data_IF_911891359710
#
_entry.id   IF_911891359710
#
_cell.length_a   1.000
_cell.length_b   1.000
_cell.length_c   1.000
_cell.angle_alpha   90.00
_cell.angle_beta   90.00
_cell.angle_gamma   90.00
#
_symmetry.space_group_name_H-M   'P 1'
#
loop_
_entity.id
_entity.type
_entity.pdbx_description
1 polymer ?
#
# COMPACT_ATOMS: atom_id res chain seq x y z
N UNK A 1 21.21 -8.99 -0.61
CA UNK A 1 20.98 -10.00 -1.35
C UNK A 1 19.33 -10.12 -2.24
N UNK A 2 18.54 -10.24 -1.30
CA UNK A 2 16.88 -10.12 -2.29
C UNK A 2 16.91 -8.91 -2.63
N UNK A 3 16.96 -7.71 -2.03
CA UNK A 3 16.77 -6.57 -2.76
C UNK A 3 18.07 -6.59 -4.38
N UNK A 4 18.98 -6.88 -3.99
CA UNK A 4 19.81 -6.96 -5.11
C UNK A 4 19.90 -7.12 -6.70
N UNK A 5 19.00 -8.50 -6.22
CA UNK A 5 18.75 -9.42 -6.97
C UNK A 5 17.43 -8.89 -7.30
N UNK A 6 16.73 -8.17 -6.79
CA UNK A 6 15.27 -7.38 -7.16
C UNK A 6 15.22 -6.22 -8.24
N UNK A 7 16.89 -5.35 -7.54
CA UNK A 7 17.07 -4.48 -8.57
C UNK A 7 17.71 -4.62 -9.95
N UNK A 8 18.14 -6.26 -10.28
CA UNK A 8 18.70 -6.43 -11.77
C UNK A 8 17.51 -6.81 -12.01
N UNK A 9 16.61 -7.04 -12.05
CA UNK A 9 15.07 -7.22 -12.81
C UNK A 9 15.06 -6.27 -13.29
N UNK A 10 14.46 -6.98 -14.88
CA UNK A 10 13.87 -6.27 -16.02
C UNK A 10 12.90 -4.72 -15.39
N UNK A 11 12.88 -3.67 -15.75
CA UNK A 11 12.02 -2.50 -15.91
C UNK A 11 12.39 -1.80 -13.96
N UNK A 12 11.32 -0.64 -13.56
CA UNK A 12 11.23 0.10 -12.28
C UNK A 12 10.21 -0.52 -11.60
N UNK A 13 11.22 -0.65 -10.21
CA UNK A 13 10.61 -0.87 -8.77
C UNK A 13 10.22 -0.04 -8.21
N UNK A 14 8.70 -0.21 -7.60
CA UNK A 14 8.28 0.85 -6.24
C UNK A 14 8.14 -0.61 -5.39
N UNK A 15 8.99 -0.33 -4.48
CA UNK A 15 8.37 -1.41 -3.10
C UNK A 15 8.08 -0.62 -1.95
N UNK A 16 7.17 -1.28 -1.53
CA UNK A 16 6.00 -0.75 -0.02
C UNK A 16 6.56 -1.51 0.70
N UNK A 17 7.01 -0.80 2.28
CA UNK A 17 7.18 -1.73 3.39
C UNK A 17 6.11 -2.33 3.63
N UNK A 18 6.42 -3.75 3.95
CA UNK A 18 5.55 -4.52 5.02
C UNK A 18 6.25 -4.95 6.42
N UNK A 19 5.45 -5.92 6.67
CA UNK A 19 5.20 -6.13 8.60
C UNK A 19 6.78 -6.89 8.95
N UNK A 20 6.75 -7.68 8.05
CA UNK A 20 8.53 -8.14 8.05
C UNK A 20 9.71 -7.57 7.61
N UNK A 21 9.74 -6.34 6.82
CA UNK A 21 11.10 -5.72 6.85
C UNK A 21 11.26 -4.93 7.48
N UNK A 22 12.15 -5.68 8.71
CA UNK A 22 13.08 -5.36 9.60
C UNK A 22 14.21 -4.23 8.74
N UNK A 23 15.37 -4.42 7.77
CA UNK A 23 15.43 -3.96 6.85
C UNK A 23 15.95 -2.16 6.62
N UNK A 24 14.40 -2.19 6.72
CA UNK A 24 13.75 -0.66 6.79
C UNK A 24 14.26 0.39 7.52
N UNK A 25 15.25 1.12 6.46
CA UNK A 25 16.01 2.30 7.23
C UNK A 25 14.96 3.26 6.66
N UNK A 26 16.01 4.55 6.59
CA UNK A 26 15.45 5.76 6.27
C UNK A 26 15.17 5.75 4.57
N UNK A 27 14.15 6.42 4.52
CA UNK A 27 13.51 6.37 2.90
C UNK A 27 14.75 6.78 2.09
N UNK A 28 15.29 7.81 2.43
CA UNK A 28 16.73 8.26 1.66
C UNK A 28 17.94 7.58 1.44
N UNK A 29 18.15 7.15 2.40
CA UNK A 29 19.35 5.72 2.52
C UNK A 29 18.55 4.99 1.49
N UNK A 30 17.68 4.20 1.81
CA UNK A 30 16.81 2.79 0.66
C UNK A 30 17.33 3.73 -0.74
N UNK A 31 16.75 4.68 -1.28
CA UNK A 31 16.11 5.54 -2.74
C UNK A 31 18.10 5.98 -3.33
N UNK A 32 18.92 6.26 -2.26
CA UNK A 32 19.95 5.88 -2.30
C UNK A 32 20.82 5.06 -2.76
N UNK A 33 20.13 3.35 -2.96
CA UNK A 33 21.03 2.06 -3.17
C UNK A 33 21.16 1.83 -4.23
N UNK A 34 19.85 1.73 -4.69
CA UNK A 34 19.65 1.82 -6.22
C UNK A 34 19.10 2.72 -7.40
N UNK A 35 19.40 2.75 -8.32
CA UNK A 35 18.94 3.15 -9.41
C UNK A 35 17.17 2.99 -10.05
N UNK A 36 17.23 1.73 -10.41
CA UNK A 36 15.85 0.84 -10.66
C UNK A 36 14.89 0.46 -9.81
N UNK A 37 15.21 0.66 -8.75
CA UNK A 37 14.41 -0.18 -7.22
C UNK A 37 14.31 1.27 -6.22
N UNK A 38 12.90 1.93 -6.31
CA UNK A 38 12.48 3.15 -5.21
C UNK A 38 11.58 2.56 -4.44
N UNK A 39 11.60 3.24 -3.24
CA UNK A 39 11.10 3.16 -1.99
C UNK A 39 9.90 3.92 -1.28
N UNK A 40 8.34 3.09 -1.34
CA UNK A 40 7.38 4.29 -0.79
C UNK A 40 7.00 4.19 0.58
N UNK A 41 7.60 5.34 1.35
CA UNK A 41 7.10 5.97 2.29
C UNK A 41 7.16 7.21 2.36
N UNK A 42 5.90 8.22 2.50
CA UNK A 42 5.66 9.55 2.82
C UNK A 42 6.21 10.56 0.93
N UNK A 43 6.20 9.63 0.22
CA UNK A 43 6.61 10.03 -1.12
C UNK A 43 5.71 9.87 -2.00
N UNK A 44 5.71 9.67 -3.26
CA UNK A 44 5.27 9.13 -4.37
C UNK A 44 5.72 8.95 -5.45
N UNK A 45 5.75 8.00 -6.32
CA UNK A 45 6.10 8.05 -7.62
C UNK A 45 5.48 8.01 -9.03
N UNK A 46 6.01 8.36 -10.19
CA UNK A 46 4.71 8.13 -11.13
C UNK A 46 4.97 7.52 -12.04
N UNK A 47 4.03 6.97 -12.63
CA UNK A 47 3.91 6.29 -13.71
C UNK A 47 3.37 6.58 -14.94
N UNK A 48 2.98 6.93 -15.88
CA UNK A 48 2.79 7.87 -17.17
C UNK A 48 1.96 8.94 -16.37
N UNK A 49 0.39 9.31 -16.25
CA UNK A 49 -0.32 9.66 -15.69
C UNK A 49 -0.98 10.18 -14.20
N UNK A 50 -0.21 8.71 -13.82
CA UNK A 50 -0.68 8.31 -12.15
C UNK A 50 0.26 8.48 -11.19
N UNK A 51 0.11 9.15 -10.07
CA UNK A 51 0.87 9.28 -8.93
C UNK A 51 0.50 7.86 -8.51
N UNK A 52 1.66 7.02 -7.88
CA UNK A 52 1.57 6.03 -7.21
C UNK A 52 2.20 5.89 -5.68
N UNK A 53 0.93 6.50 -5.05
CA UNK A 53 1.22 6.75 -3.94
C UNK A 53 1.07 5.57 -2.40
N UNK A 54 1.61 5.69 -1.53
CA UNK A 54 1.13 4.91 -0.16
C UNK A 54 1.58 4.53 0.94
N UNK A 55 1.80 3.50 1.92
CA UNK A 55 2.08 3.42 3.38
C UNK A 55 2.21 1.95 3.44
N UNK A 56 2.64 1.40 4.03
CA UNK A 56 2.32 0.06 4.93
C UNK A 56 1.07 -0.50 5.23
N UNK A 57 0.49 0.71 5.84
CA UNK A 57 -1.17 0.46 6.82
C UNK A 57 -1.09 -0.20 8.05
N UNK A 58 -1.84 -0.60 8.38
CA UNK A 58 -2.09 -1.36 10.14
C UNK A 58 -3.49 -2.12 10.04
N UNK A 59 -3.16 -2.94 10.46
CA UNK A 59 -4.76 -2.96 11.16
C UNK A 59 -5.72 -2.06 11.74
N UNK A 60 -6.57 -2.57 11.57
CA UNK A 60 -7.78 -1.22 11.30
C UNK A 60 -8.39 -1.18 13.16
N UNK A 61 -8.84 -0.61 13.52
CA UNK A 61 -10.12 -0.22 14.26
C UNK A 61 -10.84 -1.07 13.88
N UNK A 62 -11.73 -1.54 15.37
CA UNK A 62 -13.50 -2.31 15.29
C UNK A 62 -13.15 -3.78 15.08
N UNK A 63 -11.45 -4.40 14.55
CA UNK A 63 -11.71 -6.06 14.85
C UNK A 63 -11.02 -6.15 15.82
N UNK A 64 -11.18 -7.39 16.22
CA UNK A 64 -11.17 -8.33 17.44
C UNK A 64 -9.85 -8.13 17.99
N UNK A 65 -8.66 -7.79 17.13
CA UNK A 65 -6.93 -8.38 17.57
C UNK A 65 -6.49 -6.99 18.24
N UNK A 66 -7.60 -5.84 17.66
CA UNK A 66 -6.87 -4.58 17.65
C UNK A 66 -6.77 -3.60 19.25
N UNK A 67 -5.52 -3.16 19.32
CA UNK A 67 -5.00 -3.07 20.89
C UNK A 67 -4.81 -1.34 20.65
N UNK A 68 -4.69 -0.77 22.10
CA UNK A 68 -3.86 0.44 22.14
C UNK A 68 -2.83 0.60 21.46
N UNK A 69 -1.75 -0.31 21.38
CA UNK A 69 -0.36 -0.38 20.73
C UNK A 69 -0.90 -0.49 19.44
N UNK A 70 -1.99 -0.99 18.60
CA UNK A 70 -2.53 -0.79 16.89
C UNK A 70 -2.39 0.33 17.08
N UNK A 71 -3.49 1.09 18.18
CA UNK A 71 -3.91 2.66 17.58
C UNK A 71 -2.96 3.52 17.27
N UNK A 72 -1.72 3.92 18.11
CA UNK A 72 -0.58 4.49 18.04
C UNK A 72 -0.14 4.03 15.93
N UNK A 73 0.41 3.21 15.86
CA UNK A 73 1.18 3.01 14.87
C UNK A 73 -0.17 2.66 13.60
N UNK A 74 -1.33 2.86 13.83
CA UNK A 74 -2.77 3.13 12.54
C UNK A 74 -2.28 4.80 12.80
N UNK A 75 -2.69 5.19 13.22
CA UNK A 75 -2.44 7.16 13.02
C UNK A 75 -1.04 7.41 12.45
N UNK A 76 0.18 6.65 12.58
CA UNK A 76 1.23 7.26 12.42
C UNK A 76 1.08 6.58 10.90
N UNK A 77 0.86 5.48 10.55
CA UNK A 77 0.16 5.06 8.86
C UNK A 77 -0.30 6.09 8.13
N UNK A 78 -1.92 6.51 8.52
CA UNK A 78 -2.82 7.62 8.32
C UNK A 78 -1.91 8.56 8.00
N UNK A 79 -1.01 9.40 8.86
CA UNK A 79 -0.18 10.42 8.88
C UNK A 79 0.62 10.21 7.47
N UNK A 80 1.55 8.85 7.30
CA UNK A 80 1.90 8.67 6.18
C UNK A 80 1.43 8.53 5.11
N UNK A 81 0.41 7.71 4.79
CA UNK A 81 -0.57 7.96 3.49
C UNK A 81 -0.98 9.43 3.32
N UNK A 82 -1.48 10.44 4.21
CA UNK A 82 -1.87 11.63 3.82
C UNK A 82 -0.72 12.65 3.24
N UNK A 83 0.86 12.41 3.86
CA UNK A 83 1.72 12.95 3.17
C UNK A 83 2.21 12.40 1.98
N UNK A 84 1.96 11.42 1.66
CA UNK A 84 2.23 10.68 0.09
C UNK A 84 0.87 11.60 -0.85
N UNK A 85 -0.07 11.16 -0.69
CA UNK A 85 -1.36 11.59 -0.85
C UNK A 85 -0.81 13.22 -1.76
N UNK A 86 -1.11 14.39 -0.12
CA UNK A 86 -0.95 15.46 -0.16
C UNK A 86 0.26 15.77 -1.21
N UNK A 87 1.53 15.48 -1.39
CA UNK A 87 3.01 15.36 -2.30
C UNK A 87 2.20 15.15 -3.52
N UNK A 88 1.40 14.24 -3.72
CA UNK A 88 0.84 13.82 -5.09
C UNK A 88 0.15 15.01 -5.88
N UNK A 89 -0.96 15.50 -4.80
CA UNK A 89 -2.04 16.21 -5.04
C UNK A 89 -1.41 17.77 -5.19
N UNK A 90 -0.19 18.12 -4.40
CA UNK A 90 0.61 19.04 -4.66
C UNK A 90 1.06 19.49 -5.88
N UNK A 91 1.93 18.58 -6.67
CA UNK A 91 2.46 18.45 -7.92
C UNK A 91 0.96 18.09 -9.29
N UNK A 92 -0.10 18.25 -9.14
CA UNK A 92 -1.43 18.18 -9.67
C UNK A 92 -1.68 17.03 -10.27
N UNK A 93 -1.39 15.84 -10.00
CA UNK A 93 -1.45 14.52 -9.84
C UNK A 93 -3.32 14.61 -9.19
N UNK A 94 -3.96 14.17 -10.96
CA UNK A 94 -5.25 13.55 -10.30
C UNK A 94 -5.61 12.43 -9.91
N UNK A 95 -4.54 11.52 -10.97
CA UNK A 95 -5.37 9.94 -11.17
C UNK A 95 -3.72 9.62 -10.52
N UNK A 96 -4.68 8.83 -9.16
CA UNK A 96 -4.03 8.13 -7.85
C UNK A 96 -4.56 6.92 -7.91
N UNK A 97 -2.96 5.92 -7.54
CA UNK A 97 -2.89 4.51 -7.23
C UNK A 97 -2.49 4.81 -6.11
N UNK A 98 -2.60 4.06 -5.18
CA UNK A 98 -2.48 3.46 -3.27
C UNK A 98 -2.09 2.66 -3.22
N UNK A 99 -0.49 2.02 -2.72
CA UNK A 99 0.06 0.78 -2.48
C UNK A 99 -0.01 0.49 -1.04
N UNK A 100 -0.54 -0.30 -0.37
CA UNK A 100 -1.01 -0.42 0.84
C UNK A 100 -0.31 -2.27 1.30
N UNK A 101 0.39 -2.70 2.21
CA UNK A 101 0.84 -3.86 2.92
C UNK A 101 -0.44 -4.27 3.50
N UNK A 102 -1.06 -3.93 4.24
CA UNK A 102 -2.28 -4.09 5.19
C UNK A 102 -3.60 -3.87 4.28
N UNK A 103 -4.40 -4.77 4.98
CA UNK A 103 -5.52 -4.26 4.19
C UNK A 103 -6.30 -2.85 4.80
N UNK A 104 -7.19 -2.44 3.69
CA UNK A 104 -8.03 -0.96 4.37
C UNK A 104 -9.04 -1.15 5.51
N UNK A 105 -9.51 -1.92 5.71
CA UNK A 105 -10.48 -2.40 6.59
C UNK A 105 -10.08 -3.61 7.49
N UNK A 106 -10.94 -3.35 8.63
CA UNK A 106 -10.96 -5.18 9.49
C UNK A 106 -11.25 -6.13 8.80
N UNK A 107 -11.24 -7.14 9.47
CA UNK A 107 -12.04 -8.68 8.88
C UNK A 107 -13.49 -8.39 8.91
N UNK A 108 -14.25 -7.48 9.62
CA UNK A 108 -16.05 -7.20 9.53
C UNK A 108 -16.12 -6.34 7.97
N UNK A 109 -15.32 -5.83 7.56
CA UNK A 109 -15.07 -4.81 6.44
C UNK A 109 -15.75 -3.26 6.97
N UNK A 110 -15.29 -2.98 8.03
CA UNK A 110 -15.99 -1.89 8.46
C UNK A 110 -15.03 -0.40 7.93
N UNK A 111 -16.37 0.21 7.59
CA UNK A 111 -15.06 1.70 6.86
C UNK A 111 -13.94 2.37 7.73
N UNK A 112 -13.09 2.17 7.69
CA UNK A 112 -12.02 3.13 8.37
C UNK A 112 -11.36 4.35 7.94
N UNK A 113 -10.80 5.22 8.72
CA UNK A 113 -10.00 6.31 8.02
C UNK A 113 -9.29 5.76 7.22
N UNK A 114 -8.31 4.88 6.61
CA UNK A 114 -7.78 4.77 5.41
C UNK A 114 -8.74 4.61 4.01
N UNK A 115 -9.61 3.94 4.27
CA UNK A 115 -10.86 4.52 3.41
C UNK A 115 -11.36 5.33 3.21
N UNK A 116 -11.61 6.32 3.99
CA UNK A 116 -12.14 7.34 4.55
C UNK A 116 -11.46 8.90 3.30
N UNK A 117 -10.01 8.59 3.91
CA UNK A 117 -8.88 9.13 2.92
C UNK A 117 -8.74 9.07 1.66
N UNK A 118 -8.99 7.34 1.22
CA UNK A 118 -8.51 7.22 0.14
C UNK A 118 -10.20 7.67 -0.80
N UNK A 119 -11.47 7.79 -0.36
CA UNK A 119 -12.08 8.13 -1.12
C UNK A 119 -11.84 10.02 -0.89
N UNK A 120 -11.97 10.81 0.05
CA UNK A 120 -11.09 12.17 0.19
C UNK A 120 -10.56 12.48 -1.25
N UNK A 121 -9.55 11.96 -1.16
CA UNK A 121 -8.12 12.28 -2.06
C UNK A 121 -8.66 10.98 -3.75
N UNK A 122 -9.91 11.04 -4.41
CA UNK A 122 -10.58 10.35 -5.38
C UNK A 122 -9.71 9.35 -6.23
N UNK A 123 -9.14 8.78 -4.79
CA UNK A 123 -8.23 7.76 -5.37
C UNK A 123 -8.64 6.35 -6.25
N UNK A 124 -8.34 6.20 -7.31
CA UNK A 124 -8.58 5.14 -8.52
C UNK A 124 -8.58 3.86 -8.17
N UNK A 125 -7.11 3.38 -7.62
CA UNK A 125 -6.93 2.55 -7.07
C UNK A 125 -6.46 1.66 -5.91
N UNK A 126 -6.65 0.97 -5.42
CA UNK A 126 -5.96 0.85 -4.11
C UNK A 126 -5.60 -1.01 -4.17
N UNK A 127 -4.31 -1.13 -4.11
CA UNK A 127 -3.31 -2.44 -4.20
C UNK A 127 -2.92 -2.74 -2.94
N UNK A 128 -3.10 -3.91 -2.21
CA UNK A 128 -2.81 -4.04 -1.11
C UNK A 128 -2.49 -5.99 -1.02
N UNK A 129 -1.93 -6.43 0.18
CA UNK A 129 -1.48 -7.67 0.32
C UNK A 129 -1.83 -8.53 1.80
N UNK A 130 -0.50 -8.74 2.52
CA UNK A 130 -0.11 -9.14 3.65
C UNK A 130 -1.23 -10.29 4.29
N UNK A 131 -2.56 -10.61 3.32
CA UNK A 131 -3.69 -11.84 3.93
C UNK A 131 -3.14 -12.96 3.15
N UNK A 132 -2.79 -14.49 3.66
CA UNK A 132 -1.93 -14.81 3.33
C UNK A 132 -3.02 -15.96 4.09
N UNK A 133 -2.93 -17.65 3.67
CA UNK A 133 -3.32 -19.16 3.91
C UNK A 133 -5.03 -18.96 4.23
N UNK A 134 -5.37 -19.52 4.75
CA UNK A 134 -7.05 -19.16 5.41
C UNK A 134 -7.65 -18.45 5.55
N UNK A 135 -7.17 -16.97 5.39
CA UNK A 135 -8.25 -16.11 5.49
C UNK A 135 -8.99 -15.70 3.98
N UNK A 136 -7.43 -16.34 2.92
CA UNK A 136 -8.02 -16.37 1.33
C UNK A 136 -9.29 -16.96 1.25
N UNK A 137 -9.73 -18.35 1.93
CA UNK A 137 -11.05 -18.95 1.60
C UNK A 137 -12.25 -18.18 2.13
N UNK A 138 -12.08 -16.93 2.66
CA UNK A 138 -13.44 -15.76 3.24
C UNK A 138 -13.49 -14.75 2.39
N UNK A 139 -14.62 -14.31 2.73
CA UNK A 139 -14.67 -12.79 1.97
C UNK A 139 -13.41 -11.58 2.05
N UNK A 140 -13.00 -11.26 0.52
CA UNK A 140 -12.19 -10.54 0.28
C UNK A 140 -12.67 -8.42 0.23
N UNK A 141 -11.61 -8.41 0.58
CA UNK A 141 -11.58 -7.09 -0.26
C UNK A 141 -11.12 -6.70 -1.63
N UNK A 142 -11.92 -7.28 -2.76
CA UNK A 142 -11.22 -6.99 -3.61
C UNK A 142 -12.51 -6.74 -4.90
N UNK A 143 -12.01 -6.11 -5.86
CA UNK A 143 -13.11 -5.12 -6.60
C UNK A 143 -13.49 -4.00 -6.69
N UNK A 144 -14.81 -3.47 -7.00
CA UNK A 144 -15.11 -2.05 -6.60
C UNK A 144 -15.96 -1.85 -5.48
N UNK A 145 -15.85 -0.68 -4.45
CA UNK A 145 -16.34 -0.23 -3.60
C UNK A 145 -16.38 1.06 -3.66
N UNK A 146 -17.68 1.23 -3.90
CA UNK A 146 -17.93 2.73 -4.02
C UNK A 146 -17.34 2.89 -5.31
N UNK A 147 -16.39 4.03 -5.69
CA UNK A 147 -15.93 4.68 -6.85
C UNK A 147 -14.46 4.10 -6.91
N UNK A 148 -13.79 3.22 -6.08
CA UNK A 148 -12.21 2.82 -5.61
C UNK A 148 -12.68 1.04 -5.92
N UNK A 149 -11.68 1.01 -6.93
CA UNK A 149 -11.19 -0.58 -7.10
C UNK A 149 -10.23 -1.36 -6.24
N UNK A 150 -10.81 -2.00 -5.34
CA UNK A 150 -9.87 -2.39 -4.44
C UNK A 150 -9.05 -4.21 -5.16
N UNK A 151 -7.95 -4.03 -4.75
CA UNK A 151 -7.01 -5.35 -5.63
C UNK A 151 -6.26 -6.22 -4.79
N UNK A 152 -6.49 -7.54 -4.13
CA UNK A 152 -5.75 -7.91 -3.53
C UNK A 152 -4.44 -8.36 -4.15
N UNK A 153 -3.27 -8.29 -3.91
CA UNK A 153 -2.14 -8.93 -4.49
C UNK A 153 -1.30 -9.90 -3.50
N UNK A 154 -1.82 -10.37 -2.24
CA UNK A 154 -0.93 -11.65 -1.38
C UNK A 154 -0.45 -12.54 -2.86
N UNK A 155 0.89 -13.08 -2.50
CA UNK A 155 1.49 -13.89 -3.89
C UNK A 155 0.87 -15.13 -3.71
N UNK A 156 0.36 -15.69 -2.76
CA UNK A 156 -0.33 -16.97 -3.05
C UNK A 156 -1.83 -17.01 -2.98
N UNK A 157 -2.33 -15.35 -2.94
CA UNK A 157 -3.93 -14.88 -4.05
C UNK A 157 -3.70 -15.35 -5.48
N UNK A 158 -2.34 -14.91 -6.06
CA UNK A 158 -2.70 -14.25 -7.26
C UNK A 158 -1.70 -15.47 -8.05
N UNK A 159 -1.55 -16.51 -7.02
CA UNK A 159 -0.74 -18.06 -7.30
C UNK A 159 0.49 -17.69 -8.13
N UNK A 160 1.42 -16.38 -7.43
CA UNK A 160 3.12 -16.32 -7.89
C UNK A 160 2.81 -15.69 -8.97
N UNK A 161 2.19 -15.14 -9.72
CA UNK A 161 1.63 -15.15 -10.93
C UNK A 161 1.66 -12.89 -10.75
N UNK A 162 2.80 -12.11 -11.57
CA UNK A 162 1.98 -10.66 -11.66
C UNK A 162 1.03 -10.42 -12.23
N UNK A 163 -0.02 -9.61 -11.68
CA UNK A 163 -0.94 -9.23 -12.16
C UNK A 163 -0.42 -7.63 -12.68
N UNK A 164 -1.17 -7.42 -13.54
CA UNK A 164 -1.11 -6.34 -14.15
C UNK A 164 -2.56 -5.30 -13.87
N UNK A 165 -2.39 -4.01 -13.52
CA UNK A 165 -3.10 -3.04 -12.98
C UNK A 165 -3.63 -2.32 -13.35
N UNK A 166 -2.68 -2.14 -14.99
CA UNK A 166 -2.89 -0.79 -15.85
C UNK A 166 -3.24 -1.44 -17.18
#
# INVERSE_FOLDING_TARGET
YDLDWINELPGKKIISKGNHDYWWNSISKLNAMYENTKFLQNNFYVYEDYAICGTRGWICPGGDKFTLKDEKIYKRELIRLKLSLDAARKQGFEKIIVMLHYPPTNEKFQKSDFVNMIEEYSVEKVIYGHLHGPVLQGKLLNGLWGNVEYILTSADYIDFNPKRIL
#
